data_IF_945073358121
#
_entry.id   IF_945073358121
#
_cell.length_a   1.000
_cell.length_b   1.000
_cell.length_c   1.000
_cell.angle_alpha   90.00
_cell.angle_beta   90.00
_cell.angle_gamma   90.00
#
_symmetry.space_group_name_H-M   'P 1'
#
loop_
_entity.id
_entity.type
_entity.pdbx_description
1 polymer ?
#
# COMPACT_ATOMS: atom_id res chain seq x y z
N UNK A 1 28.98 50.19 -37.99
CA UNK A 1 29.62 49.58 -37.15
C UNK A 1 28.54 49.63 -35.85
N UNK A 2 27.87 48.39 -34.67
CA UNK A 2 28.89 47.38 -34.69
C UNK A 2 28.04 45.95 -34.16
N UNK A 3 28.50 44.77 -34.23
CA UNK A 3 28.43 43.68 -33.76
C UNK A 3 28.97 44.01 -32.48
N UNK A 4 28.24 42.59 -32.09
CA UNK A 4 28.43 42.38 -30.60
C UNK A 4 28.20 42.33 -29.25
N UNK A 5 27.16 42.52 -28.89
CA UNK A 5 27.08 41.87 -27.07
C UNK A 5 26.05 40.76 -26.35
N UNK A 6 26.68 39.97 -27.04
CA UNK A 6 25.99 38.65 -26.34
C UNK A 6 26.83 38.57 -24.86
N UNK A 7 25.35 37.86 -24.23
CA UNK A 7 25.48 36.87 -23.20
C UNK A 7 25.36 38.31 -21.78
N UNK A 8 24.12 37.92 -21.37
CA UNK A 8 24.02 38.09 -19.30
C UNK A 8 22.39 38.23 -19.18
N UNK A 9 21.70 36.34 -19.44
CA UNK A 9 20.26 36.92 -18.63
C UNK A 9 20.71 35.68 -17.58
N UNK A 10 21.01 36.43 -16.36
CA UNK A 10 21.25 35.94 -14.82
C UNK A 10 19.87 35.28 -14.88
N UNK A 11 20.21 33.70 -14.42
CA UNK A 11 19.11 33.11 -13.41
C UNK A 11 18.67 33.58 -12.58
N UNK A 12 17.60 33.61 -12.17
CA UNK A 12 16.61 33.49 -10.62
C UNK A 12 17.89 32.50 -9.95
N UNK A 13 18.18 32.91 -9.04
CA UNK A 13 18.38 31.88 -7.61
C UNK A 13 17.62 30.88 -7.69
N UNK A 14 18.47 29.49 -7.51
CA UNK A 14 18.07 28.01 -7.19
C UNK A 14 17.77 28.50 -5.28
N UNK A 15 16.30 28.89 -5.07
CA UNK A 15 16.19 28.73 -3.48
C UNK A 15 16.13 27.19 -3.42
N UNK A 16 17.11 26.70 -3.06
CA UNK A 16 17.02 25.21 -2.57
C UNK A 16 15.74 25.08 -1.42
N UNK A 17 15.12 24.32 -2.14
CA UNK A 17 13.77 23.68 -1.16
C UNK A 17 14.47 22.58 -0.07
N UNK A 18 14.80 23.06 0.99
CA UNK A 18 15.25 22.18 1.52
C UNK A 18 14.09 20.83 1.69
N UNK A 19 14.86 19.26 1.95
CA UNK A 19 14.07 18.24 1.57
C UNK A 19 13.10 18.23 3.02
N UNK A 20 11.78 18.35 3.00
CA UNK A 20 10.61 18.40 3.93
C UNK A 20 10.86 16.33 3.94
N UNK A 21 11.43 16.43 5.13
CA UNK A 21 11.83 14.94 5.46
C UNK A 21 10.17 13.78 5.34
N UNK A 22 9.92 13.21 4.53
CA UNK A 22 8.98 12.06 3.71
C UNK A 22 9.01 11.01 4.90
N UNK A 23 9.01 10.82 6.14
CA UNK A 23 8.51 9.96 7.01
C UNK A 23 7.23 8.72 6.72
N UNK A 24 6.49 9.63 5.96
CA UNK A 24 5.23 9.17 6.11
C UNK A 24 4.85 8.16 4.77
N UNK A 25 5.63 8.24 3.45
CA UNK A 25 4.89 7.96 2.28
C UNK A 25 5.51 6.96 1.95
N UNK A 26 6.74 6.11 2.76
CA UNK A 26 7.10 4.55 2.86
C UNK A 26 6.11 3.54 3.52
N UNK A 27 5.56 3.41 4.24
CA UNK A 27 4.63 2.90 4.36
C UNK A 27 3.63 2.14 3.47
N UNK A 28 3.09 2.87 2.71
CA UNK A 28 2.11 2.72 1.69
C UNK A 28 2.81 1.78 1.02
N UNK A 29 4.09 2.63 0.04
CA UNK A 29 4.83 2.36 -0.81
C UNK A 29 5.35 0.71 -0.67
N UNK A 30 5.62 0.51 0.77
CA UNK A 30 5.70 -0.94 1.37
C UNK A 30 4.47 -2.11 0.93
N UNK A 31 3.47 -1.27 1.09
CA UNK A 31 2.73 -2.34 1.78
C UNK A 31 1.64 -2.54 -0.04
N UNK A 32 2.45 -1.06 -1.12
CA UNK A 32 2.28 -1.74 -2.20
C UNK A 32 2.37 -2.91 -2.76
N UNK A 33 4.04 -2.68 -2.70
CA UNK A 33 4.63 -3.72 -2.60
C UNK A 33 4.65 -5.41 -2.28
N UNK A 34 4.04 -5.18 -1.23
CA UNK A 34 3.69 -6.57 -0.43
C UNK A 34 2.71 -6.90 -1.46
N UNK A 35 1.30 -6.20 -1.39
CA UNK A 35 0.17 -6.55 -2.26
C UNK A 35 0.76 -7.22 -3.55
N UNK A 36 1.51 -6.70 -4.42
CA UNK A 36 1.64 -6.92 -5.59
C UNK A 36 2.72 -7.85 -5.59
N UNK A 37 3.67 -8.04 -4.75
CA UNK A 37 4.24 -9.71 -4.75
C UNK A 37 3.62 -10.76 -4.10
N UNK A 38 2.33 -10.78 -3.84
CA UNK A 38 1.53 -11.75 -3.10
C UNK A 38 0.17 -11.90 -4.64
N UNK A 39 0.29 -10.68 -5.31
CA UNK A 39 -0.43 -10.96 -6.36
C UNK A 39 -0.22 -11.87 -7.51
N UNK A 40 1.68 -11.66 -7.45
CA UNK A 40 2.13 -12.20 -8.21
C UNK A 40 2.58 -13.78 -8.21
N UNK A 41 2.69 -13.79 -6.32
CA UNK A 41 2.55 -15.49 -6.52
C UNK A 41 1.66 -16.46 -6.68
N UNK A 42 0.42 -15.62 -6.56
CA UNK A 42 -1.28 -16.18 -6.49
C UNK A 42 -1.03 -16.35 -8.01
N UNK A 43 -0.86 -15.45 -9.12
CA UNK A 43 -0.79 -16.00 -10.35
C UNK A 43 0.23 -16.62 -10.67
N UNK A 44 1.57 -16.70 -10.60
CA UNK A 44 1.99 -17.76 -10.64
C UNK A 44 1.43 -19.51 -9.91
N UNK A 45 0.91 -19.45 -8.69
CA UNK A 45 0.36 -20.35 -8.46
C UNK A 45 -0.71 -21.28 -9.53
N UNK A 46 -1.68 -20.11 -9.67
CA UNK A 46 -2.61 -20.67 -10.34
C UNK A 46 -2.30 -20.94 -12.04
N UNK A 47 -1.21 -20.76 -12.32
CA UNK A 47 -0.69 -20.90 -14.05
C UNK A 47 -0.33 -22.23 -13.80
N UNK A 48 0.85 -22.18 -12.94
CA UNK A 48 1.34 -23.80 -12.54
C UNK A 48 0.07 -24.92 -12.72
N UNK A 49 -0.95 -24.94 -11.91
CA UNK A 49 -1.64 -25.62 -11.53
C UNK A 49 -2.72 -25.82 -12.42
N UNK A 50 -3.09 -25.10 -13.47
CA UNK A 50 -4.41 -25.03 -14.35
C UNK A 50 -3.73 -24.27 -15.26
N UNK A 51 -2.60 -23.66 -15.83
CA UNK A 51 -2.06 -23.40 -17.02
C UNK A 51 -2.52 -21.89 -17.19
N UNK A 52 -1.91 -21.26 -18.31
CA UNK A 52 -2.22 -19.64 -18.56
C UNK A 52 -3.82 -19.98 -19.15
N UNK A 53 -4.87 -19.66 -17.84
CA UNK A 53 -5.96 -19.39 -18.43
C UNK A 53 -6.61 -17.89 -18.42
N UNK A 54 -7.82 -17.57 -19.11
CA UNK A 54 -8.25 -16.12 -19.43
C UNK A 54 -8.33 -15.32 -18.04
N UNK A 55 -8.61 -15.84 -17.06
CA UNK A 55 -8.25 -15.22 -15.87
C UNK A 55 -7.03 -14.72 -15.16
N UNK A 56 -5.63 -15.70 -15.73
CA UNK A 56 -4.83 -15.30 -15.10
C UNK A 56 -3.85 -14.05 -15.87
N UNK A 57 -4.62 -13.55 -17.64
CA UNK A 57 -4.14 -13.08 -18.70
C UNK A 57 -4.40 -11.65 -17.57
N UNK A 58 -5.64 -11.17 -17.05
CA UNK A 58 -6.29 -10.30 -16.99
C UNK A 58 -5.63 -9.86 -15.92
N UNK A 59 -4.98 -10.73 -15.08
CA UNK A 59 -4.31 -10.27 -13.65
C UNK A 59 -2.72 -9.97 -14.11
N UNK A 60 -2.71 -10.83 -14.91
CA UNK A 60 -1.30 -10.37 -15.53
C UNK A 60 -0.92 -8.77 -16.19
N UNK A 61 -2.04 -8.47 -17.08
CA UNK A 61 -2.13 -7.74 -17.80
C UNK A 61 -1.67 -6.08 -16.45
N UNK A 62 -2.99 -6.21 -15.41
CA UNK A 62 -3.33 -5.22 -13.90
C UNK A 62 -1.83 -5.11 -13.47
N UNK A 63 -0.65 -6.09 -13.32
CA UNK A 63 0.20 -6.30 -12.05
C UNK A 63 1.69 -5.40 -12.97
N UNK A 64 1.56 -5.64 -14.34
CA UNK A 64 2.53 -4.69 -15.53
C UNK A 64 1.92 -3.57 -15.86
N UNK A 65 0.67 -3.14 -16.01
CA UNK A 65 0.28 -1.60 -16.13
C UNK A 65 0.51 -1.11 -14.53
N UNK A 66 0.38 -1.85 -13.21
CA UNK A 66 0.89 -1.18 -12.01
C UNK A 66 2.60 -1.18 -12.24
N UNK A 67 3.20 -2.15 -12.63
CA UNK A 67 4.81 -1.71 -12.38
C UNK A 67 5.06 -0.44 -13.49
N UNK A 68 4.42 -0.30 -14.49
CA UNK A 68 4.75 0.56 -15.45
C UNK A 68 4.46 1.94 -14.89
N UNK A 69 3.38 1.72 -13.99
CA UNK A 69 3.28 3.13 -13.40
C UNK A 69 3.82 3.12 -12.23
N UNK A 70 4.33 2.64 -11.47
CA UNK A 70 5.84 2.30 -10.45
C UNK A 70 6.86 2.89 -11.05
N UNK A 71 7.28 2.54 -12.65
CA UNK A 71 8.62 3.00 -13.32
C UNK A 71 9.64 1.85 -13.08
N UNK A 72 10.11 1.42 -13.93
CA UNK A 72 11.37 0.39 -13.95
C UNK A 72 12.28 0.77 -12.61
N UNK A 73 12.65 1.98 -12.06
CA UNK A 73 13.78 2.56 -11.37
C UNK A 73 13.18 2.00 -9.74
N UNK A 74 11.84 2.58 -9.70
CA UNK A 74 11.57 2.17 -8.31
C UNK A 74 10.59 1.03 -7.90
N UNK A 75 10.45 0.28 -9.25
CA UNK A 75 10.41 -1.31 -9.32
C UNK A 75 10.88 -2.26 -8.90
N UNK A 76 12.32 -2.03 -9.32
CA UNK A 76 13.27 -2.54 -9.19
C UNK A 76 13.84 -2.75 -7.73
N UNK A 77 14.48 -0.96 -7.48
CA UNK A 77 14.46 -1.28 -5.97
C UNK A 77 13.81 -1.50 -4.75
N UNK A 78 12.54 -2.26 -5.24
CA UNK A 78 11.24 -2.38 -4.35
C UNK A 78 11.80 -4.05 -4.83
N UNK A 79 12.25 -4.79 -5.19
CA UNK A 79 12.38 -6.12 -5.95
C UNK A 79 11.33 -6.60 -6.49
N UNK A 80 10.40 -6.17 -7.29
CA UNK A 80 9.41 -6.32 -7.96
C UNK A 80 9.43 -6.93 -9.96
N UNK A 81 9.76 -8.03 -9.93
CA UNK A 81 10.26 -8.29 -11.30
C UNK A 81 8.65 -8.75 -12.13
N UNK A 82 8.91 -7.70 -13.36
CA UNK A 82 7.96 -8.77 -14.53
C UNK A 82 7.71 -10.38 -14.35
N UNK A 83 6.33 -10.81 -14.79
CA UNK A 83 6.20 -11.66 -14.88
C UNK A 83 6.53 -12.80 -15.80
N UNK A 84 7.20 -13.84 -15.45
CA UNK A 84 7.48 -14.59 -16.97
C UNK A 84 6.98 -15.22 -17.37
N UNK A 85 7.37 -15.22 -19.16
CA UNK A 85 6.52 -15.62 -20.32
C UNK A 85 5.54 -17.24 -19.64
N UNK A 86 4.17 -16.62 -20.12
CA UNK A 86 3.24 -17.75 -19.87
C UNK A 86 3.77 -19.39 -20.51
N UNK A 87 4.10 -20.73 -19.55
CA UNK A 87 4.34 -21.38 -20.09
C UNK A 87 3.42 -21.73 -21.57
N UNK A 88 4.30 -22.03 -22.43
CA UNK A 88 3.52 -22.33 -23.63
C UNK A 88 3.12 -24.04 -23.52
N UNK A 89 1.96 -24.21 -23.35
CA UNK A 89 1.24 -25.43 -23.92
C UNK A 89 1.82 -26.62 -24.84
N UNK A 90 2.94 -27.08 -24.32
CA UNK A 90 3.50 -28.13 -25.40
C UNK A 90 1.85 -28.99 -25.41
N UNK A 91 0.92 -28.60 -26.15
CA UNK A 91 0.30 -29.86 -27.50
C UNK A 91 1.46 -30.42 -28.16
N UNK A 92 2.15 -31.48 -27.77
CA UNK A 92 2.51 -32.17 -28.75
C UNK A 92 1.44 -33.05 -29.32
N UNK A 93 2.02 -32.73 -30.71
CA UNK A 93 0.72 -33.08 -31.64
C UNK A 93 1.10 -34.04 -32.23
N UNK A 94 0.29 -35.02 -32.03
CA UNK A 94 0.68 -36.77 -32.12
C UNK A 94 -0.13 -36.90 -33.57
N UNK A 95 1.04 -36.71 -34.34
CA UNK A 95 1.16 -36.93 -35.72
C UNK A 95 2.20 -38.63 -35.95
N UNK A 96 1.13 -39.88 -36.34
CA UNK A 96 2.77 -40.72 -36.57
C UNK A 96 3.53 -40.10 -38.00
N UNK A 97 5.01 -40.75 -37.79
CA UNK A 97 5.97 -40.40 -38.86
C UNK A 97 5.58 -40.55 -39.62
N UNK A 98 5.33 -39.30 -40.88
CA UNK A 98 5.70 -39.46 -42.25
C UNK A 98 6.63 -38.73 -43.17
N UNK A 99 7.54 -39.52 -43.36
CA UNK A 99 9.39 -38.73 -43.82
C UNK A 99 9.06 -38.15 -45.12
N UNK A 100 9.40 -36.68 -44.78
CA UNK A 100 10.22 -36.04 -45.79
C UNK A 100 10.05 -35.25 -47.12
N UNK A 101 10.96 -34.49 -47.85
CA UNK A 101 9.71 -33.23 -48.42
C UNK A 101 10.35 -33.17 -50.18
N UNK A 102 10.31 -32.38 -50.49
CA UNK A 102 10.46 -30.52 -50.68
C UNK A 102 9.66 -29.41 -51.16
N UNK A 103 10.18 -28.20 -50.64
CA UNK A 103 9.93 -27.24 -51.37
C UNK A 103 9.17 -26.87 -53.03
N UNK A 104 8.23 -25.93 -52.83
CA UNK A 104 7.23 -25.66 -54.24
C UNK A 104 6.88 -24.02 -54.10
N UNK A 105 7.53 -23.27 -54.30
CA UNK A 105 6.63 -22.07 -54.75
C UNK A 105 5.80 -21.00 -54.21
N UNK A 106 5.36 -19.94 -53.71
CA UNK A 106 4.98 -18.76 -54.21
C UNK A 106 4.53 -18.01 -52.82
N UNK A 107 4.77 -16.85 -52.16
CA UNK A 107 4.48 -16.08 -51.26
C UNK A 107 3.11 -15.33 -52.29
N UNK A 108 1.73 -15.07 -52.21
CA UNK A 108 1.01 -14.61 -52.42
C UNK A 108 -0.65 -15.64 -53.40
N UNK A 109 -0.70 -16.40 -52.56
CA UNK A 109 -1.92 -17.01 -53.18
C UNK A 109 -3.46 -16.27 -52.26
N UNK A 110 -4.10 -15.11 -52.95
CA UNK A 110 -5.32 -14.45 -52.40
C UNK A 110 -6.21 -15.45 -52.17
N UNK A 111 -7.05 -15.47 -51.19
CA UNK A 111 -8.22 -16.35 -51.29
C UNK A 111 -8.92 -14.92 -50.38
N UNK A 112 -9.76 -14.40 -51.93
CA UNK A 112 -10.59 -13.15 -51.31
C UNK A 112 -12.21 -13.42 -51.59
N UNK A 113 -12.40 -14.92 -50.42
CA UNK A 113 -14.12 -14.72 -50.52
C UNK A 113 -14.09 -15.38 -48.64
N UNK A 114 -13.88 -15.00 -47.93
CA UNK A 114 -14.47 -14.82 -46.22
C UNK A 114 -14.05 -13.71 -45.26
N UNK A 115 -13.37 -12.56 -46.27
CA UNK A 115 -13.09 -11.63 -45.33
C UNK A 115 -13.56 -10.40 -44.62
N UNK A 116 -14.30 -10.22 -45.09
CA UNK A 116 -15.34 -8.56 -44.88
C UNK A 116 -16.37 -8.56 -44.05
N UNK A 117 -17.60 -9.75 -44.35
CA UNK A 117 -18.68 -10.38 -43.57
C UNK A 117 -18.86 -10.46 -41.87
N UNK A 118 -17.44 -11.26 -41.94
CA UNK A 118 -17.34 -12.09 -41.05
C UNK A 118 -16.56 -10.89 -39.93
N UNK A 119 -15.62 -10.45 -40.42
CA UNK A 119 -15.09 -9.76 -39.12
C UNK A 119 -15.59 -8.44 -39.07
N UNK A 120 -16.28 -7.85 -39.67
CA UNK A 120 -17.56 -6.92 -39.35
C UNK A 120 -18.61 -7.70 -38.32
N UNK A 121 -18.76 -8.97 -37.99
CA UNK A 121 -19.64 -9.61 -37.35
C UNK A 121 -18.98 -9.84 -35.98
N UNK A 122 -17.05 -10.04 -36.26
CA UNK A 122 -16.19 -9.90 -34.72
C UNK A 122 -16.41 -8.40 -34.17
N UNK A 123 -15.71 -7.34 -34.99
CA UNK A 123 -16.01 -6.07 -34.88
C UNK A 123 -17.12 -5.72 -34.02
N UNK A 124 -18.42 -6.10 -34.35
CA UNK A 124 -19.81 -5.81 -33.99
C UNK A 124 -19.77 -6.30 -32.41
N UNK A 125 -18.96 -7.71 -32.18
CA UNK A 125 -19.11 -8.03 -30.75
C UNK A 125 -17.92 -7.87 -29.93
N UNK A 126 -16.95 -6.82 -30.21
CA UNK A 126 -16.36 -6.48 -29.78
C UNK A 126 -16.82 -5.20 -28.74
N UNK A 127 -17.71 -4.60 -30.02
CA UNK A 127 -18.01 -3.29 -29.66
C UNK A 127 -18.69 -3.27 -28.53
N UNK A 128 -19.90 -4.40 -28.66
CA UNK A 128 -20.74 -4.91 -27.56
C UNK A 128 -20.00 -5.03 -26.27
N UNK A 129 -18.89 -5.90 -26.28
CA UNK A 129 -18.16 -6.12 -24.99
C UNK A 129 -17.86 -4.92 -24.20
N UNK A 130 -17.35 -3.88 -24.85
CA UNK A 130 -16.41 -2.91 -25.01
C UNK A 130 -17.85 -1.92 -23.95
N UNK A 131 -18.47 -1.52 -24.21
CA UNK A 131 -19.69 -0.81 -24.10
C UNK A 131 -20.23 -1.44 -22.34
N UNK A 132 -20.33 -2.71 -22.48
CA UNK A 132 -20.47 -3.32 -21.28
C UNK A 132 -19.61 -3.04 -20.23
N UNK A 133 -18.46 -2.99 -20.56
CA UNK A 133 -17.41 -3.12 -19.53
C UNK A 133 -17.12 -1.05 -18.97
N UNK A 134 -17.63 -0.28 -20.49
CA UNK A 134 -17.88 1.01 -19.87
C UNK A 134 -19.01 1.69 -19.05
N UNK A 135 -20.01 0.63 -19.08
CA UNK A 135 -21.21 0.57 -18.23
C UNK A 135 -20.68 0.31 -16.85
N UNK A 136 -19.95 -0.65 -16.51
CA UNK A 136 -19.27 -1.42 -15.23
C UNK A 136 -18.75 -0.22 -14.57
N UNK A 137 -17.38 0.01 -15.53
CA UNK A 137 -16.85 1.55 -15.17
C UNK A 137 -17.15 2.38 -14.74
N UNK A 138 -18.28 3.08 -15.57
CA UNK A 138 -19.36 4.14 -14.95
C UNK A 138 -19.74 3.84 -13.70
N UNK A 139 -20.68 2.52 -13.29
CA UNK A 139 -21.33 2.12 -12.24
C UNK A 139 -19.85 2.06 -11.01
N UNK A 140 -18.86 1.72 -11.49
CA UNK A 140 -17.88 1.82 -10.34
C UNK A 140 -17.25 3.54 -10.38
N UNK A 141 -16.48 4.27 -11.23
CA UNK A 141 -16.42 5.50 -10.83
C UNK A 141 -17.46 6.26 -10.06
N UNK A 142 -18.71 6.49 -10.54
CA UNK A 142 -20.32 6.46 -9.80
C UNK A 142 -19.92 5.88 -8.04
N UNK A 143 -19.90 5.20 -7.79
CA UNK A 143 -19.64 4.64 -6.43
C UNK A 143 -18.60 5.07 -6.17
N UNK A 144 -17.29 5.52 -6.96
CA UNK A 144 -16.33 6.23 -6.03
C UNK A 144 -16.22 7.45 -5.98
N UNK A 145 -16.82 7.98 -6.29
CA UNK A 145 -16.94 8.92 -6.21
C UNK A 145 -18.25 9.83 -5.43
N UNK A 146 -19.14 8.80 -5.02
CA UNK A 146 -20.03 9.08 -3.65
C UNK A 146 -18.82 8.57 -2.67
N UNK A 147 -18.34 7.44 -2.15
CA UNK A 147 -16.90 7.34 -1.37
C UNK A 147 -16.40 8.33 -1.30
N UNK A 148 -15.86 9.04 -2.26
CA UNK A 148 -15.26 10.56 -2.06
C UNK A 148 -15.83 11.86 -1.52
N UNK A 149 -17.06 12.03 -1.44
CA UNK A 149 -18.07 12.21 -0.69
C UNK A 149 -18.34 12.29 0.51
N UNK A 150 -18.51 10.91 1.26
CA UNK A 150 -18.56 10.49 2.39
C UNK A 150 -17.02 10.44 3.54
N UNK A 151 -16.18 10.16 2.33
CA UNK A 151 -14.90 10.52 3.17
C UNK A 151 -14.39 12.16 3.30
N UNK A 152 -15.08 12.93 2.22
CA UNK A 152 -14.81 14.54 2.69
C UNK A 152 -16.13 15.09 3.93
N UNK A 153 -16.62 14.20 3.93
CA UNK A 153 -18.23 14.39 5.05
C UNK A 153 -17.40 14.38 6.21
N UNK A 154 -16.92 13.13 6.22
CA UNK A 154 -16.21 12.15 7.79
C UNK A 154 -15.10 13.12 8.08
N UNK A 155 -14.14 13.09 6.92
CA UNK A 155 -12.71 14.25 7.67
C UNK A 155 -13.41 15.13 8.33
N UNK A 156 -14.67 16.20 7.71
CA UNK A 156 -14.65 17.15 8.28
C UNK A 156 -15.66 17.13 9.91
N UNK A 157 -16.25 16.33 9.79
CA UNK A 157 -16.68 15.43 11.38
C UNK A 157 -15.43 14.91 12.65
N UNK A 158 -14.15 14.54 11.67
CA UNK A 158 -12.66 14.34 12.07
C UNK A 158 -12.21 15.36 12.74
N UNK A 159 -12.38 16.47 12.07
CA UNK A 159 -11.77 17.87 12.54
C UNK A 159 -12.72 19.04 13.96
N UNK A 160 -13.67 18.16 13.95
CA UNK A 160 -14.34 18.40 15.43
C UNK A 160 -14.42 17.26 16.47
N UNK A 161 -13.57 16.23 16.01
CA UNK A 161 -13.35 15.25 17.23
C UNK A 161 -12.14 15.68 17.75
N UNK A 162 -11.46 16.18 16.74
CA UNK A 162 -9.93 16.83 17.43
C UNK A 162 -10.15 18.05 18.62
N UNK A 163 -10.73 18.99 18.19
CA UNK A 163 -11.04 19.89 19.11
C UNK A 163 -11.22 19.31 20.78
N UNK A 164 -12.35 18.21 20.69
CA UNK A 164 -12.92 17.13 21.85
C UNK A 164 -11.44 16.98 22.63
N UNK A 165 -10.71 16.22 22.10
CA UNK A 165 -9.58 15.47 22.14
C UNK A 165 -8.22 16.34 22.79
N UNK A 166 -7.98 17.69 22.12
CA UNK A 166 -7.78 19.02 23.22
C UNK A 166 -8.21 19.06 24.44
N UNK A 167 -9.44 19.57 24.41
CA UNK A 167 -9.97 19.80 25.81
C UNK A 167 -9.79 18.33 26.54
N UNK A 168 -9.87 16.85 26.13
CA UNK A 168 -9.86 15.63 27.23
C UNK A 168 -8.14 16.08 27.54
N UNK A 169 -7.63 15.88 26.53
CA UNK A 169 -5.95 16.23 26.92
C UNK A 169 -5.74 16.69 27.95
N UNK A 170 -5.74 18.05 27.91
CA UNK A 170 -6.07 18.97 29.34
C UNK A 170 -6.29 18.53 30.20
N UNK A 171 -7.72 18.27 30.29
CA UNK A 171 -8.14 17.76 32.14
C UNK A 171 -7.15 16.18 31.90
N UNK A 172 -6.85 16.10 31.35
CA UNK A 172 -5.96 14.58 31.77
C UNK A 172 -4.30 15.33 32.64
N UNK A 173 -4.31 16.75 32.17
CA UNK A 173 -3.15 17.52 32.20
C UNK A 173 -3.14 17.85 33.55
N UNK A 174 -4.35 18.61 33.76
CA UNK A 174 -4.53 18.97 35.19
C UNK A 174 -4.66 17.63 36.09
N UNK A 175 -5.41 16.68 35.72
CA UNK A 175 -5.80 15.21 36.75
C UNK A 175 -3.85 14.82 36.70
N UNK A 176 -3.05 14.63 35.82
CA UNK A 176 -1.90 13.71 36.19
C UNK A 176 -0.59 15.20 36.60
N UNK A 177 -0.94 16.32 36.61
CA UNK A 177 -0.71 17.55 37.70
C UNK A 177 -0.78 17.56 38.83
N UNK A 178 -2.30 17.12 39.39
CA UNK A 178 -2.65 17.28 41.25
C UNK A 178 -2.44 15.84 41.26
N UNK A 179 -2.26 14.81 40.68
CA UNK A 179 -1.66 13.48 41.11
C UNK A 179 0.14 13.82 41.35
N UNK A 180 0.41 14.40 40.56
CA UNK A 180 2.29 14.42 41.16
C UNK A 180 2.05 15.25 41.98
N UNK A 181 1.55 16.42 42.76
CA UNK A 181 1.66 16.93 44.03
C UNK A 181 1.32 16.32 44.70
N UNK A 182 0.35 15.51 44.41
CA UNK A 182 -0.23 14.01 45.89
C UNK A 182 1.48 13.29 45.96
N UNK A 183 1.86 12.67 44.74
CA UNK A 183 2.77 11.71 45.10
C UNK A 183 3.84 12.63 46.03
N UNK A 184 4.20 13.85 45.34
CA UNK A 184 5.26 14.39 45.69
C UNK A 184 4.98 15.08 47.27
N UNK A 185 4.08 15.45 47.51
CA UNK A 185 3.46 15.74 49.24
C UNK A 185 3.60 13.84 49.85
N UNK A 186 3.39 13.12 49.45
CA UNK A 186 2.88 11.71 49.95
C UNK A 186 4.83 11.12 50.07
N UNK A 187 5.77 11.58 48.97
CA UNK A 187 7.28 11.19 49.06
C UNK A 187 7.68 11.90 50.08
N UNK A 188 7.57 13.23 50.24
CA UNK A 188 7.90 14.32 51.19
C UNK A 188 7.61 13.66 52.48
N UNK A 189 6.48 13.75 52.62
CA UNK A 189 5.66 13.44 54.25
C UNK A 189 6.47 12.08 54.56
N UNK A 190 6.22 10.87 53.77
CA UNK A 190 7.27 9.32 53.54
C UNK A 190 8.51 9.91 54.52
N UNK A 191 9.24 10.74 53.85
CA UNK A 191 10.64 10.90 53.95
C UNK A 191 10.77 11.77 56.11
N UNK A 192 9.83 12.64 56.22
CA UNK A 192 9.69 12.97 57.38
C UNK A 192 9.33 11.85 58.49
N UNK A 193 8.62 11.43 57.91
CA UNK A 193 7.76 10.48 58.74
C UNK A 193 8.46 9.16 59.18
N UNK A 194 9.52 8.81 58.41
CA UNK A 194 9.60 7.45 58.21
C UNK A 194 10.66 7.38 59.32
N UNK A 195 11.03 8.07 59.42
CA UNK A 195 11.89 7.69 61.09
C UNK A 195 11.28 7.50 62.38
N UNK A 196 10.01 8.71 62.65
CA UNK A 196 9.05 8.25 63.59
C UNK A 196 8.51 7.12 63.73
N UNK A 197 7.84 6.95 62.02
CA UNK A 197 6.93 5.32 61.94
C UNK A 197 7.93 4.16 62.59
N UNK A 198 9.22 4.46 62.09
CA UNK A 198 10.31 3.00 61.92
C UNK A 198 10.53 2.77 63.67
N UNK A 199 10.32 4.11 65.01
CA UNK A 199 10.71 4.19 65.61
C UNK A 199 9.29 3.07 66.38
N UNK A 200 8.50 3.66 66.39
CA UNK A 200 7.35 3.19 66.59
C UNK A 200 7.02 1.33 66.54
N UNK A 201 7.55 1.13 65.09
CA UNK A 201 7.38 -0.42 64.88
C UNK A 201 8.08 -0.86 65.71
N UNK A 202 9.14 -0.48 65.59
CA UNK A 202 10.46 -1.03 66.77
C UNK A 202 9.74 -1.47 67.58
N UNK A 203 9.24 -0.69 68.28
CA UNK A 203 8.90 -0.35 69.81
C UNK A 203 7.42 -1.64 69.75
N UNK A 204 6.55 -1.78 68.55
CA UNK A 204 5.39 -2.51 69.01
C UNK A 204 6.15 -3.75 69.02
N UNK A 205 6.77 -3.83 68.05
CA UNK A 205 7.62 -5.85 67.71
C UNK A 205 8.24 -5.99 69.67
N UNK A 206 8.53 -4.79 69.85
CA UNK A 206 9.61 -5.40 71.17
C UNK A 206 8.59 -5.23 72.43
N UNK A 207 7.07 -5.23 72.56
CA UNK A 207 6.35 -4.97 73.28
C UNK A 207 5.75 -6.57 72.71
N UNK A 208 5.14 -6.93 71.29
CA UNK A 208 4.55 -8.03 70.93
C UNK A 208 5.38 -9.41 71.53
N UNK A 209 7.20 -9.27 71.41
CA UNK A 209 8.56 -9.67 72.05
C UNK A 209 8.35 -10.31 73.36
N UNK A 210 7.81 -8.95 74.63
CA UNK A 210 7.74 -9.24 75.82
C UNK A 210 6.18 -9.86 76.02
N UNK A 211 5.55 -9.65 75.35
CA UNK A 211 4.03 -10.30 75.95
C UNK A 211 4.33 -12.07 75.24
N UNK A 212 4.95 -12.27 74.37
CA UNK A 212 4.99 -13.53 73.82
C UNK A 212 5.71 -14.46 74.62
N UNK A 213 7.06 -13.39 75.60
CA UNK A 213 7.86 -13.90 76.38
C UNK A 213 7.46 -14.05 77.73
N UNK A 214 7.07 -13.19 78.06
CA UNK A 214 6.31 -13.08 79.65
C UNK A 214 5.20 -14.33 79.61
N UNK A 215 4.43 -14.48 78.22
CA UNK A 215 3.24 -15.68 78.51
C UNK A 215 3.53 -17.04 78.04
#
# INVERSE_FOLDING_TARGET
>A
MERQRLLSISPPSKSILSPVGNGGNNSSVTTIVKNLTTLRDGILSIEDSQGATQQTRGLREQYESILSVLGEEDASAAGLQSLPLPPKRHVEPLLPAASTPPLSSSPFQDNPQQSDQDMFSEQTQIMRDQDTQLETLSHSIGRQHHLSLQINDELGEQVGLLDGLDEDLDRTGMRMSRAQRTLDKVSQGAKDNCSTMSIGIVILILLLLIIIFKT
#
